data_IF_310172964554
#
_entry.id   IF_310172964554
#
_cell.length_a   1.000
_cell.length_b   1.000
_cell.length_c   1.000
_cell.angle_alpha   90.00
_cell.angle_beta   90.00
_cell.angle_gamma   90.00
#
_symmetry.space_group_name_H-M   'P 1'
#
loop_
_entity.id
_entity.type
_entity.pdbx_description
1 polymer ?
#
# COMPACT_ATOMS: atom_id res chain seq x y z
N UNK A 1 -16.86 -24.77 -26.44
CA UNK A 1 -16.46 -25.01 -25.38
C UNK A 1 -15.30 -23.90 -24.77
N UNK A 2 -15.43 -22.58 -24.65
CA UNK A 2 -14.39 -21.46 -25.00
C UNK A 2 -14.40 -21.50 -23.29
N UNK A 3 -13.05 -21.58 -22.78
CA UNK A 3 -12.45 -21.62 -21.35
C UNK A 3 -12.22 -19.75 -20.86
N UNK A 4 -12.92 -19.53 -20.43
CA UNK A 4 -12.77 -17.95 -20.15
C UNK A 4 -11.72 -18.04 -19.14
N UNK A 5 -10.44 -17.78 -19.53
CA UNK A 5 -9.31 -17.54 -19.30
C UNK A 5 -9.33 -16.29 -18.43
N UNK A 6 -9.51 -16.21 -17.01
CA UNK A 6 -9.70 -14.83 -16.47
C UNK A 6 -8.24 -13.81 -16.65
N UNK A 7 -8.57 -12.49 -16.59
CA UNK A 7 -7.18 -11.72 -17.18
C UNK A 7 -6.18 -11.91 -16.28
N UNK A 8 -5.04 -12.30 -16.78
CA UNK A 8 -3.90 -12.38 -15.94
C UNK A 8 -3.50 -11.32 -14.83
N UNK A 9 -3.98 -10.09 -14.85
CA UNK A 9 -3.84 -9.31 -14.04
C UNK A 9 -4.78 -9.67 -12.27
N UNK A 10 -6.11 -10.17 -12.63
CA UNK A 10 -6.74 -10.81 -11.65
C UNK A 10 -5.58 -12.09 -10.68
N UNK A 11 -5.55 -12.77 -11.30
CA UNK A 11 -4.72 -13.91 -11.56
C UNK A 11 -3.34 -13.48 -9.90
N UNK A 12 -2.53 -12.39 -10.77
CA UNK A 12 -1.54 -11.80 -9.70
C UNK A 12 -2.09 -11.54 -8.57
N UNK A 13 -3.48 -10.10 -8.92
CA UNK A 13 -3.70 -10.08 -7.14
C UNK A 13 -4.27 -11.01 -6.54
N UNK A 14 -5.09 -11.81 -6.15
CA UNK A 14 -5.23 -12.87 -6.00
C UNK A 14 -4.39 -14.03 -5.82
N UNK A 15 -2.93 -13.84 -5.88
CA UNK A 15 -1.81 -14.21 -5.38
C UNK A 15 -0.86 -13.71 -4.48
N UNK A 16 -1.05 -12.32 -4.21
CA UNK A 16 -0.83 -11.51 -3.80
C UNK A 16 -1.68 -11.25 -2.23
N UNK A 17 -2.70 -11.67 -2.73
CA UNK A 17 -3.65 -11.74 -1.39
C UNK A 17 -3.55 -12.98 -0.94
N UNK A 18 -3.65 -14.33 -1.41
CA UNK A 18 -3.52 -15.39 -0.29
C UNK A 18 -2.10 -15.38 0.48
N UNK A 19 -0.68 -15.01 -0.01
CA UNK A 19 0.27 -13.89 0.71
C UNK A 19 0.59 -13.78 1.74
N UNK A 20 -0.29 -12.50 1.88
CA UNK A 20 -1.01 -11.40 3.17
C UNK A 20 -1.39 -12.07 4.05
N UNK A 21 -2.64 -12.80 3.50
CA UNK A 21 -3.58 -13.44 4.43
C UNK A 21 -2.78 -14.63 5.31
N UNK A 22 -1.83 -15.21 4.63
CA UNK A 22 -1.21 -16.10 4.79
C UNK A 22 -0.20 -15.79 6.09
N UNK A 23 0.40 -14.71 5.74
CA UNK A 23 1.01 -13.25 6.84
C UNK A 23 0.68 -12.94 7.91
N UNK A 24 -0.87 -13.11 7.86
CA UNK A 24 -1.33 -11.62 8.71
C UNK A 24 -0.80 -12.00 9.98
N UNK A 25 -1.42 -13.19 10.67
CA UNK A 25 -1.11 -13.07 12.07
C UNK A 25 0.53 -13.16 12.71
N UNK A 26 1.11 -13.07 12.11
CA UNK A 26 2.96 -12.39 12.05
C UNK A 26 3.30 -11.20 11.95
N UNK A 27 2.56 -10.94 10.35
CA UNK A 27 2.47 -9.31 9.96
C UNK A 27 3.30 -8.20 10.84
N UNK A 28 2.17 -7.89 11.83
CA UNK A 28 2.79 -6.68 12.96
C UNK A 28 4.40 -6.89 13.26
N UNK A 29 4.99 -7.91 13.28
CA UNK A 29 6.43 -7.99 13.65
C UNK A 29 6.97 -7.92 13.27
N UNK A 30 6.74 -7.99 12.04
CA UNK A 30 7.75 -8.17 10.57
C UNK A 30 7.84 -7.03 9.67
N UNK A 31 6.19 -6.27 9.48
CA UNK A 31 6.15 -5.33 9.02
C UNK A 31 6.67 -3.53 8.95
N UNK A 32 7.95 -3.47 9.83
CA UNK A 32 8.75 -2.67 10.51
C UNK A 32 8.32 -1.31 9.10
N UNK A 33 9.13 -1.12 8.28
CA UNK A 33 8.94 -0.28 7.24
C UNK A 33 7.21 0.26 7.16
N UNK A 34 6.53 -0.70 6.72
CA UNK A 34 5.11 -0.04 6.75
C UNK A 34 4.30 0.38 7.94
N UNK A 35 4.72 -0.03 9.49
CA UNK A 35 4.51 0.41 10.86
C UNK A 35 5.12 1.98 10.36
N UNK A 36 6.05 2.06 10.36
CA UNK A 36 6.86 3.29 10.13
C UNK A 36 6.63 4.47 8.98
N UNK A 37 5.98 4.00 7.85
CA UNK A 37 5.47 4.63 6.85
C UNK A 37 3.95 4.87 7.19
N UNK A 38 3.03 4.38 7.91
CA UNK A 38 1.92 4.30 8.16
C UNK A 38 1.91 5.80 9.28
N UNK A 39 2.67 5.51 10.23
CA UNK A 39 2.83 6.51 11.13
C UNK A 39 3.30 8.03 10.77
N UNK A 40 4.03 8.15 9.60
CA UNK A 40 4.59 9.13 8.87
C UNK A 40 3.30 9.72 7.81
N UNK A 41 2.69 9.09 7.54
CA UNK A 41 1.18 9.42 6.69
C UNK A 41 0.18 9.79 7.59
N UNK A 42 -0.46 8.93 8.79
CA UNK A 42 -0.79 9.93 9.53
C UNK A 42 -0.14 11.04 10.33
N UNK A 43 0.59 11.19 10.55
CA UNK A 43 1.37 12.52 11.30
C UNK A 43 1.38 13.69 10.09
N UNK A 44 2.06 13.40 9.09
CA UNK A 44 1.61 13.96 7.91
C UNK A 44 0.18 14.68 7.71
N UNK A 45 -0.41 13.61 7.40
CA UNK A 45 -2.06 13.85 7.16
C UNK A 45 -2.69 14.53 7.94
N UNK A 46 -2.77 14.54 9.50
CA UNK A 46 -2.99 15.33 11.01
C UNK A 46 -2.13 17.25 10.64
N UNK A 47 -1.11 17.46 10.03
CA UNK A 47 -0.49 18.53 9.45
C UNK A 47 -1.46 19.07 8.41
N UNK A 48 -1.92 18.40 7.38
CA UNK A 48 -2.70 18.58 6.37
C UNK A 48 -4.05 18.99 6.43
N UNK A 49 -5.21 18.08 7.47
CA UNK A 49 -6.42 18.45 7.57
C UNK A 49 -6.93 19.60 8.23
N UNK A 50 -7.89 20.14 8.39
CA UNK A 50 -8.18 21.58 9.37
C UNK A 50 -8.48 21.25 10.55
N UNK A 51 -8.06 21.83 11.22
CA UNK A 51 -8.19 21.62 13.06
C UNK A 51 -9.57 21.20 13.55
N UNK A 52 -10.80 21.41 12.82
CA UNK A 52 -11.90 21.08 13.12
C UNK A 52 -12.83 19.92 12.21
N UNK A 53 -11.80 19.32 11.35
CA UNK A 53 -11.87 18.46 10.17
C UNK A 53 -12.57 17.06 11.05
N UNK A 54 -13.54 16.85 10.93
CA UNK A 54 -14.28 15.83 11.46
C UNK A 54 -15.49 15.16 10.27
N UNK A 55 -14.90 14.11 9.89
CA UNK A 55 -15.53 12.96 8.97
C UNK A 55 -16.60 12.23 9.53
N UNK A 56 -17.76 12.13 8.91
CA UNK A 56 -18.35 11.09 9.12
C UNK A 56 -18.37 10.07 8.57
N UNK A 57 -17.61 9.52 7.96
CA UNK A 57 -16.81 8.62 7.77
C UNK A 57 -15.23 8.56 7.09
N UNK A 58 -14.78 7.01 7.76
CA UNK A 58 -12.68 7.04 7.12
C UNK A 58 -13.37 5.74 6.65
N UNK A 59 -12.20 5.74 5.27
CA UNK A 59 -12.15 4.33 4.48
C UNK A 59 -10.79 4.24 4.53
N UNK A 60 -10.13 3.02 4.86
CA UNK A 60 -8.37 2.79 4.74
C UNK A 60 -8.66 1.20 3.91
N UNK A 61 -8.40 2.27 2.53
CA UNK A 61 -8.12 0.73 1.73
C UNK A 61 -6.32 0.24 1.79
N UNK A 62 -6.52 -1.26 1.56
CA UNK A 62 -5.38 -2.53 2.02
C UNK A 62 -4.78 -2.12 3.17
N UNK A 63 -6.12 -2.19 4.52
CA UNK A 63 -5.71 -1.78 5.65
C UNK A 63 -5.23 -2.67 5.86
N UNK A 64 -4.53 -3.87 5.71
CA UNK A 64 -3.85 -4.85 6.65
C UNK A 64 -4.50 -5.27 7.33
N UNK A 65 -3.59 -5.39 8.42
CA UNK A 65 -3.58 -5.29 9.97
C UNK A 65 -4.04 -4.23 10.99
N UNK A 66 -4.19 -3.17 10.16
CA UNK A 66 -4.68 -2.04 10.80
C UNK A 66 -3.69 -0.87 11.26
N UNK A 67 -2.66 -1.09 10.78
CA UNK A 67 -2.02 0.49 11.15
C UNK A 67 -2.47 1.31 10.78
N UNK A 68 -3.53 1.89 9.92
CA UNK A 68 -3.58 2.73 9.59
C UNK A 68 -4.96 3.64 10.34
N UNK A 69 -6.10 2.33 10.19
CA UNK A 69 -7.24 1.97 10.84
C UNK A 69 -7.28 2.31 11.99
N UNK A 70 -6.28 2.18 13.14
CA UNK A 70 -6.03 2.73 14.36
C UNK A 70 -6.10 4.03 14.69
N UNK A 71 -5.13 4.87 13.84
CA UNK A 71 -5.23 6.10 13.50
C UNK A 71 -6.31 6.66 13.37
N UNK A 72 -7.37 5.82 12.53
CA UNK A 72 -8.70 6.74 12.42
C UNK A 72 -9.94 6.37 13.18
N UNK A 73 -10.08 5.14 14.29
CA UNK A 73 -10.33 4.86 15.13
C UNK A 73 -10.13 5.86 16.26
N UNK A 74 -9.27 6.15 17.00
CA UNK A 74 -8.35 6.99 18.02
C UNK A 74 -8.60 8.19 17.21
N UNK A 75 -8.81 8.80 16.36
CA UNK A 75 -8.69 10.39 15.79
C UNK A 75 -10.16 10.80 15.40
N UNK A 76 -10.57 9.89 15.07
CA UNK A 76 -12.09 10.32 14.78
C UNK A 76 -13.21 9.44 15.66
N UNK A 77 -13.28 9.68 16.88
CA UNK A 77 -14.27 9.09 17.50
C UNK A 77 -15.77 8.75 16.89
N UNK A 78 -16.46 9.71 16.44
CA UNK A 78 -17.36 9.87 15.89
C UNK A 78 -17.62 9.15 14.29
N UNK A 79 -16.78 8.23 13.56
CA UNK A 79 -16.84 8.53 12.35
C UNK A 79 -16.82 6.66 12.72
N UNK A 80 -18.02 6.11 11.45
CA UNK A 80 -17.48 4.88 10.95
C UNK A 80 -16.28 4.70 10.78
N UNK A 81 -15.66 3.75 10.27
CA UNK A 81 -14.38 3.12 9.51
C UNK A 81 -14.71 2.10 8.80
N UNK A 82 -14.54 2.01 7.17
CA UNK A 82 -14.30 1.29 6.31
C UNK A 82 -12.94 0.96 6.17
N UNK A 83 -12.74 -0.39 6.22
CA UNK A 83 -11.43 -0.85 6.28
C UNK A 83 -11.94 -2.05 5.12
N UNK A 84 -11.27 -2.00 4.01
CA UNK A 84 -10.93 -2.86 2.41
C UNK A 84 -9.73 -3.41 2.23
N UNK A 85 -9.84 -4.50 2.14
CA UNK A 85 -8.51 -5.64 1.75
C UNK A 85 -8.81 -6.39 0.80
N UNK A 86 -8.15 -6.89 0.16
CA UNK A 86 -7.94 -7.87 -0.74
C UNK A 86 -7.87 -9.86 -0.05
N UNK A 87 -6.88 -9.44 0.84
CA UNK A 87 -6.65 -10.24 1.80
C UNK A 87 -7.70 -10.32 3.15
N UNK A 88 -8.08 -11.85 2.61
CA UNK A 88 -9.27 -12.10 4.17
C UNK A 88 -8.65 -12.45 5.46
N UNK A 89 -7.41 -12.95 5.69
CA UNK A 89 -6.52 -13.32 6.71
C UNK A 89 -6.25 -11.72 7.36
N UNK A 90 -5.90 -10.55 7.09
CA UNK A 90 -5.84 -9.35 6.99
C UNK A 90 -7.03 -8.88 7.84
N UNK A 91 -8.11 -8.97 7.18
CA UNK A 91 -9.30 -8.44 7.99
C UNK A 91 -9.69 -9.25 9.08
N UNK A 92 -9.50 -10.25 9.33
CA UNK A 92 -9.39 -11.27 9.70
C UNK A 92 -9.01 -10.80 11.53
N UNK A 93 -7.38 -10.36 11.40
CA UNK A 93 -6.48 -10.18 12.31
C UNK A 93 -6.92 -8.56 12.68
N UNK A 94 -7.53 -7.76 11.71
CA UNK A 94 -7.39 -6.60 12.18
C UNK A 94 -9.20 -6.31 12.68
N UNK A 95 -9.99 -7.38 12.70
CA UNK A 95 -11.24 -7.07 13.48
C UNK A 95 -10.98 -8.06 14.66
N UNK A 96 -9.66 -8.89 14.88
CA UNK A 96 -9.49 -9.23 16.12
C UNK A 96 -8.82 -8.19 17.12
N UNK A 97 -8.15 -7.39 16.35
CA UNK A 97 -7.67 -6.27 17.00
C UNK A 97 -8.13 -5.17 17.71
N UNK A 98 -9.28 -4.71 16.50
CA UNK A 98 -9.90 -3.99 17.29
C UNK A 98 -11.53 -4.13 17.21
N UNK A 99 -12.08 -4.55 18.06
CA UNK A 99 -13.59 -5.30 18.30
C UNK A 99 -14.26 -4.02 18.97
N UNK A 100 -14.86 -3.13 17.34
CA UNK A 100 -15.85 -2.17 17.98
C UNK A 100 -16.85 -1.82 16.77
N UNK A 101 -18.21 -1.41 17.40
CA UNK A 101 -19.19 -1.59 16.05
C UNK A 101 -19.13 -0.43 14.99
N UNK A 102 -18.41 0.25 15.23
CA UNK A 102 -17.46 1.17 14.62
C UNK A 102 -16.93 1.13 13.11
N UNK A 103 -16.06 -0.08 13.39
CA UNK A 103 -15.18 -1.06 12.44
C UNK A 103 -16.12 -1.86 11.31
N UNK A 104 -16.34 -1.22 10.13
CA UNK A 104 -17.04 -2.43 8.84
C UNK A 104 -16.03 -2.68 8.10
N UNK A 105 -15.46 -4.09 8.04
CA UNK A 105 -14.59 -4.89 7.00
C UNK A 105 -15.22 -4.95 5.80
N UNK A 106 -14.56 -4.95 4.88
CA UNK A 106 -14.98 -5.27 3.04
C UNK A 106 -14.01 -5.96 2.66
N UNK A 107 -13.99 -7.01 2.28
CA UNK A 107 -13.35 -8.10 1.09
C UNK A 107 -13.39 -7.38 0.10
N UNK A 108 -12.77 -6.61 -0.72
CA UNK A 108 -13.05 -5.64 -2.19
C UNK A 108 -11.40 -5.47 -2.45
N UNK A 109 -11.66 -5.94 -3.77
CA UNK A 109 -10.35 -5.20 -5.01
C UNK A 109 -9.93 -3.42 -4.05
N UNK A 110 -9.23 -3.02 -3.59
CA UNK A 110 -9.31 -1.28 -3.51
C UNK A 110 -8.92 -0.22 -4.49
N UNK A 111 -8.21 -0.92 -6.09
CA UNK A 111 -8.07 -0.69 -7.11
C UNK A 111 -9.67 -0.43 -8.11
N UNK A 112 -10.54 -1.03 -7.43
CA UNK A 112 -11.99 -1.55 -8.44
C UNK A 112 -13.00 -0.85 -7.28
N UNK A 113 -12.56 -0.01 -6.28
CA UNK A 113 -13.35 0.32 -5.42
C UNK A 113 -14.58 1.50 -5.86
N UNK A 114 -15.75 1.29 -5.71
CA UNK A 114 -16.69 2.27 -5.87
C UNK A 114 -17.87 2.75 -5.04
N UNK A 115 -18.70 3.71 -5.58
CA UNK A 115 -19.58 4.48 -4.90
C UNK A 115 -20.99 3.04 -4.27
N UNK A 116 -20.52 2.37 -5.50
CA UNK A 116 -21.54 1.35 -4.39
C UNK A 116 -21.49 0.13 -4.06
N UNK A 117 -20.30 -0.22 -3.69
CA UNK A 117 -20.12 -0.86 -2.65
C UNK A 117 -19.75 -0.49 -1.67
N UNK A 118 -19.73 0.94 -1.26
CA UNK A 118 -19.62 1.63 0.41
C UNK A 118 -20.73 2.82 0.27
N UNK A 119 -21.77 2.99 1.67
CA UNK A 119 -22.53 4.00 1.73
C UNK A 119 -21.56 4.92 2.45
N UNK A 120 -20.70 5.95 1.96
CA UNK A 120 -20.26 6.58 2.61
C UNK A 120 -20.59 7.94 2.26
N UNK A 121 -21.20 8.83 3.32
CA UNK A 121 -21.52 10.19 3.07
C UNK A 121 -20.69 10.94 2.97
N UNK A 122 -21.06 12.38 2.10
CA UNK A 122 -20.19 13.73 1.81
C UNK A 122 -19.47 13.91 3.31
N UNK A 123 -18.64 14.54 3.00
CA UNK A 123 -16.82 14.39 4.44
C UNK A 123 -16.91 13.30 4.82
N UNK A 124 -16.29 12.54 3.68
CA UNK A 124 -15.20 11.64 4.61
C UNK A 124 -13.84 11.50 3.81
N UNK A 125 -13.45 10.78 4.92
CA UNK A 125 -11.51 10.98 3.95
C UNK A 125 -11.16 8.75 3.87
N UNK A 126 -10.63 9.19 2.88
CA UNK A 126 -9.93 7.61 2.52
C UNK A 126 -8.21 8.26 2.22
N UNK A 127 -7.74 6.78 3.30
CA UNK A 127 -6.14 6.71 3.36
C UNK A 127 -5.88 5.66 2.99
N UNK A 128 -4.63 5.09 2.39
CA UNK A 128 -4.25 3.93 1.57
C UNK A 128 -3.06 3.89 2.06
N UNK A 129 -2.20 3.01 2.68
CA UNK A 129 -0.91 2.60 3.45
C UNK A 129 -0.16 1.63 2.08
N UNK A 130 1.11 1.75 1.49
CA UNK A 130 1.66 1.06 0.71
C UNK A 130 0.98 0.11 0.00
N UNK A 131 -0.20 0.43 -0.52
CA UNK A 131 -1.16 -0.67 -1.41
C UNK A 131 -0.66 -0.15 -2.45
N UNK A 132 -1.13 1.31 -3.21
CA UNK A 132 -1.35 1.47 -4.38
C UNK A 132 -0.09 1.40 -5.49
N UNK A 133 0.88 0.98 -4.92
CA UNK A 133 1.97 -0.23 -6.07
C UNK A 133 1.41 -1.41 -6.11
N UNK A 134 0.38 -2.05 -5.48
CA UNK A 134 -0.08 -3.31 -6.36
C UNK A 134 -0.64 -3.61 -7.32
N UNK A 135 -1.65 -2.14 -8.11
CA UNK A 135 -2.62 -1.90 -8.91
C UNK A 135 -1.80 -2.25 -10.05
N UNK A 136 -2.75 -2.47 -10.97
CA UNK A 136 -2.54 -2.09 -12.44
C UNK A 136 -2.71 -1.13 -12.96
N UNK A 137 -3.55 -0.06 -12.28
CA UNK A 137 -4.15 1.47 -13.02
C UNK A 137 -4.47 2.18 -11.47
N UNK A 138 -3.08 2.83 -10.94
CA UNK A 138 -2.96 3.60 -10.12
C UNK A 138 -3.92 5.04 -10.25
N UNK A 139 -3.78 5.30 -11.24
CA UNK A 139 -4.47 6.50 -12.16
C UNK A 139 -6.29 6.33 -11.69
N UNK A 140 -6.54 5.27 -12.27
CA UNK A 140 -7.88 4.93 -12.32
C UNK A 140 -8.45 4.98 -11.20
N UNK A 141 -7.61 3.90 -10.16
CA UNK A 141 -7.85 4.06 -8.70
C UNK A 141 -8.00 4.99 -7.74
N UNK A 142 -7.16 6.28 -8.02
CA UNK A 142 -7.31 7.64 -7.68
C UNK A 142 -8.30 7.81 -7.72
N UNK A 143 -9.08 8.06 -9.23
CA UNK A 143 -10.26 8.82 -10.00
C UNK A 143 -11.54 8.10 -9.04
N UNK A 144 -11.30 6.85 -8.70
CA UNK A 144 -12.06 5.88 -8.07
C UNK A 144 -12.48 6.68 -6.70
N UNK A 145 -11.17 6.50 -5.72
CA UNK A 145 -11.39 7.08 -4.22
C UNK A 145 -11.44 8.65 -4.29
N UNK A 146 -11.74 9.44 -5.36
CA UNK A 146 -12.42 10.58 -5.27
C UNK A 146 -13.20 10.87 -5.78
N UNK A 147 -14.17 9.82 -6.43
CA UNK A 147 -15.48 9.41 -6.42
C UNK A 147 -16.06 9.20 -4.76
N UNK A 148 -15.07 8.43 -4.10
CA UNK A 148 -15.98 7.89 -3.31
C UNK A 148 -16.08 8.92 -1.57
N UNK A 149 -14.59 9.64 -1.81
CA UNK A 149 -14.30 10.61 -0.33
C UNK A 149 -13.97 11.73 -0.55
N UNK A 150 -14.12 13.07 -0.40
CA UNK A 150 -13.55 14.16 -0.42
C UNK A 150 -12.38 14.31 -0.10
N UNK A 151 -11.44 13.33 0.59
CA UNK A 151 -10.28 13.81 1.09
C UNK A 151 -9.32 12.20 0.96
N UNK A 152 -8.52 12.60 -0.03
CA UNK A 152 -7.66 11.40 -0.36
C UNK A 152 -6.18 11.77 0.60
N UNK A 153 -5.56 10.53 1.08
CA UNK A 153 -4.25 10.55 1.54
C UNK A 153 -3.73 9.11 1.42
N UNK A 154 -2.59 8.85 0.41
CA UNK A 154 -2.07 7.89 0.50
C UNK A 154 -0.44 7.85 0.29
N UNK A 155 0.22 6.68 0.75
CA UNK A 155 1.58 6.46 0.06
C UNK A 155 1.61 5.15 -0.74
N UNK A 156 2.99 5.28 -1.65
CA UNK A 156 3.30 3.80 -2.12
C UNK A 156 4.70 3.59 -2.14
N UNK A 157 4.84 2.71 -2.34
CA UNK A 157 6.25 2.23 -2.54
C UNK A 157 6.91 2.17 -3.92
N UNK A 158 8.20 3.21 -3.80
CA UNK A 158 8.60 4.25 -5.58
C UNK A 158 9.92 3.46 -5.83
N UNK A 159 10.13 3.54 -7.00
CA UNK A 159 11.14 3.29 -7.96
C UNK A 159 12.18 3.87 -7.46
N UNK A 160 13.09 3.33 -7.66
CA UNK A 160 14.80 3.57 -6.77
C UNK A 160 14.63 2.51 -5.43
N UNK A 161 13.73 2.28 -4.99
CA UNK A 161 13.50 1.59 -3.84
C UNK A 161 14.39 -0.16 -4.11
N UNK A 162 14.89 -0.74 -2.96
CA UNK A 162 15.75 -1.82 -2.95
C UNK A 162 16.95 -1.80 -3.47
N UNK A 163 17.35 -0.77 -4.02
CA UNK A 163 18.94 -0.20 -4.62
C UNK A 163 20.31 -1.38 -4.46
N UNK A 164 20.40 -1.69 -2.70
CA UNK A 164 21.24 -2.74 -2.87
C UNK A 164 21.02 -4.07 -2.86
N UNK A 165 19.50 -4.14 -3.20
CA UNK A 165 19.16 -5.56 -3.52
C UNK A 165 19.50 -5.51 -5.26
N UNK A 166 19.04 -4.40 -6.40
CA UNK A 166 19.15 -4.34 -7.16
C UNK A 166 20.46 -4.70 -7.78
N UNK A 167 21.61 -4.19 -7.17
CA UNK A 167 22.92 -4.31 -7.60
C UNK A 167 23.22 -5.26 -7.21
N UNK A 168 23.36 -6.11 -6.33
CA UNK A 168 23.49 -7.54 -6.11
C UNK A 168 22.80 -8.47 -6.93
N UNK A 169 21.91 -8.22 -8.06
CA UNK A 169 21.27 -9.40 -8.84
C UNK A 169 22.25 -8.43 -10.18
N UNK A 170 22.66 -7.32 -10.33
CA UNK A 170 23.51 -6.75 -11.82
C UNK A 170 24.40 -7.69 -11.66
N UNK A 171 25.73 -7.15 -10.64
CA UNK A 171 27.15 -7.82 -10.06
C UNK A 171 27.32 -9.23 -10.55
N UNK A 172 25.93 -10.09 -10.39
CA UNK A 172 25.86 -11.21 -10.58
C UNK A 172 25.64 -11.90 -11.28
N UNK A 173 25.03 -10.97 -12.58
CA UNK A 173 24.52 -11.27 -14.00
C UNK A 173 23.36 -12.11 -13.62
N UNK A 174 22.46 -11.84 -12.59
CA UNK A 174 20.38 -11.93 -12.84
C UNK A 174 19.81 -10.82 -12.60
N UNK A 175 18.76 -11.20 -12.98
CA UNK A 175 17.28 -10.25 -12.82
C UNK A 175 17.10 -10.49 -11.78
N UNK A 176 16.65 -9.16 -10.95
CA UNK A 176 15.79 -8.81 -9.84
C UNK A 176 14.50 -9.37 -9.91
N UNK A 177 13.57 -9.91 -9.53
CA UNK A 177 12.42 -10.37 -8.76
C UNK A 177 11.52 -9.32 -8.71
N UNK A 178 12.06 -8.20 -8.61
CA UNK A 178 10.97 -7.08 -8.19
C UNK A 178 9.90 -6.52 -9.16
N UNK A 179 8.67 -6.12 -8.67
CA UNK A 179 7.59 -5.67 -9.69
C UNK A 179 8.26 -4.18 -10.44
N UNK A 180 7.79 -3.80 -11.30
CA UNK A 180 8.15 -2.41 -11.66
C UNK A 180 7.28 -1.48 -10.59
N UNK A 181 7.63 -0.46 -9.92
CA UNK A 181 7.21 0.36 -8.62
C UNK A 181 6.81 1.98 -9.69
N UNK A 182 5.60 2.38 -9.47
CA UNK A 182 5.57 3.69 -9.57
C UNK A 182 7.12 4.62 -9.46
N UNK A 183 7.12 5.43 -10.73
CA UNK A 183 8.15 6.68 -10.08
C UNK A 183 7.63 8.05 -9.25
N UNK A 184 8.08 8.49 -8.86
CA UNK A 184 7.15 10.10 -8.21
C UNK A 184 6.50 10.38 -9.22
N UNK A 185 7.72 10.68 -10.50
CA UNK A 185 7.41 11.92 -11.53
C UNK A 185 5.82 11.52 -12.12
N UNK A 186 5.57 10.38 -11.87
CA UNK A 186 4.07 9.35 -12.94
C UNK A 186 3.03 9.97 -12.10
N UNK A 187 3.68 9.73 -10.70
CA UNK A 187 2.56 10.20 -9.33
C UNK A 187 1.93 11.46 -9.68
N UNK A 188 3.22 12.50 -9.55
CA UNK A 188 2.95 13.69 -9.74
C UNK A 188 2.27 14.54 -10.94
N UNK A 189 2.47 14.10 -12.00
CA UNK A 189 2.13 14.10 -13.64
C UNK A 189 0.61 13.48 -13.03
N UNK A 190 0.11 12.40 -12.95
CA UNK A 190 -1.56 12.24 -12.60
C UNK A 190 -2.11 13.03 -11.50
N UNK A 191 -1.84 13.36 -10.45
CA UNK A 191 -2.05 14.57 -9.50
C UNK A 191 -2.41 15.97 -10.38
N UNK A 192 -1.00 16.41 -11.22
CA UNK A 192 -1.17 17.51 -11.96
C UNK A 192 -2.88 17.50 -12.89
N UNK A 193 -2.65 16.22 -13.48
CA UNK A 193 -3.75 15.69 -14.60
C UNK A 193 -5.03 15.82 -13.64
N UNK A 194 -5.07 15.62 -12.69
CA UNK A 194 -6.77 15.34 -11.94
C UNK A 194 -6.92 16.96 -11.32
N UNK A 195 -5.70 17.77 -11.21
CA UNK A 195 -6.11 19.11 -10.94
C UNK A 195 -6.35 20.23 -12.50
N UNK A 196 -5.91 19.37 -13.18
CA UNK A 196 -6.47 20.28 -14.46
C UNK A 196 -7.49 19.92 -15.28
N UNK A 197 -8.25 18.72 -14.73
CA UNK A 197 -9.28 18.44 -15.31
C UNK A 197 -10.46 18.86 -14.41
N UNK A 198 -10.29 19.52 -12.69
CA UNK A 198 -11.10 19.63 -11.98
C UNK A 198 -11.20 18.90 -11.38
N UNK A 199 -11.02 17.46 -11.38
CA UNK A 199 -11.65 16.31 -10.23
C UNK A 199 -11.10 16.35 -9.14
N UNK A 200 -9.70 17.20 -8.85
CA UNK A 200 -9.32 17.71 -7.89
C UNK A 200 -8.94 19.19 -7.76
N UNK A 201 -9.10 20.39 -6.07
CA UNK A 201 -8.90 21.40 -6.18
C UNK A 201 -7.19 21.38 -5.95
N UNK A 202 -6.97 20.65 -4.93
CA UNK A 202 -5.65 20.89 -4.32
C UNK A 202 -5.25 19.40 -4.11
N UNK A 203 -3.76 19.50 -4.48
CA UNK A 203 -2.78 18.51 -4.13
C UNK A 203 -1.35 18.86 -3.43
N UNK A 204 -1.21 17.88 -2.06
CA UNK A 204 0.22 18.17 -1.89
C UNK A 204 0.73 16.61 -1.70
N UNK A 205 2.28 16.87 -2.06
CA UNK A 205 3.24 15.19 -1.74
C UNK A 205 4.56 15.69 -1.35
N UNK A 206 5.26 14.49 -0.94
CA UNK A 206 6.75 14.51 -0.83
C UNK A 206 7.07 13.34 -0.85
N UNK A 207 8.39 12.72 -0.83
CA UNK A 207 9.23 11.52 -0.46
C UNK A 207 9.99 11.62 0.60
N UNK A 208 10.10 9.86 1.13
CA UNK A 208 10.87 10.00 2.31
C UNK A 208 11.00 8.39 2.09
N UNK A 209 13.03 8.27 2.32
CA UNK A 209 13.36 6.87 2.59
C UNK A 209 13.49 6.69 3.63
N UNK A 210 13.01 5.86 3.80
CA UNK A 210 13.10 4.50 4.80
C UNK A 210 14.62 3.87 4.88
N UNK A 211 15.40 3.49 6.06
CA UNK A 211 16.27 2.51 5.83
C UNK A 211 15.47 1.04 6.52
N UNK A 212 16.49 0.08 6.45
CA UNK A 212 15.42 -1.23 6.84
C UNK A 212 17.01 -2.13 7.06
N UNK A 213 17.20 -2.36 8.10
CA UNK A 213 18.93 -2.99 8.65
C UNK A 213 18.78 -4.50 8.54
N UNK A 214 19.69 -5.50 7.91
CA UNK A 214 19.23 -6.55 7.98
C UNK A 214 20.81 -7.43 8.17
N UNK A 215 20.71 -8.50 8.95
CA UNK A 215 22.07 -9.19 9.73
C UNK A 215 22.70 -9.50 8.06
N UNK A 216 22.16 -9.74 6.89
CA UNK A 216 22.00 -10.29 5.69
C UNK A 216 21.02 -10.45 4.40
N UNK A 217 21.41 -10.68 3.47
CA UNK A 217 20.84 -10.26 2.56
C UNK A 217 19.68 -11.86 2.82
N UNK A 218 19.91 -13.03 2.98
CA UNK A 218 18.93 -13.83 3.50
C UNK A 218 17.68 -13.31 4.60
N UNK A 219 17.99 -12.69 5.33
CA UNK A 219 17.30 -12.02 6.87
C UNK A 219 16.07 -10.88 6.01
N UNK A 220 16.78 -10.26 5.20
CA UNK A 220 16.09 -9.46 3.73
C UNK A 220 15.08 -10.18 2.98
N UNK A 221 15.70 -11.25 2.14
CA UNK A 221 14.57 -11.91 1.79
C UNK A 221 13.26 -12.69 2.73
N UNK A 222 13.33 -12.91 3.76
CA UNK A 222 13.05 -13.54 4.93
C UNK A 222 11.59 -12.43 5.44
N UNK A 223 11.99 -11.46 5.34
CA UNK A 223 11.67 -10.47 6.09
C UNK A 223 10.14 -10.51 5.25
N UNK A 224 10.56 -9.69 3.87
CA UNK A 224 9.62 -10.03 2.70
C UNK A 224 8.44 -11.08 2.64
N UNK A 225 9.05 -12.24 3.01
CA UNK A 225 8.55 -13.49 3.06
C UNK A 225 7.16 -13.54 4.05
N UNK A 226 8.08 -13.25 5.18
CA UNK A 226 7.35 -13.01 6.37
C UNK A 226 6.04 -12.33 6.45
N UNK A 227 5.98 -10.99 5.66
CA UNK A 227 5.06 -10.18 5.56
C UNK A 227 3.76 -10.37 3.97
N UNK A 228 4.40 -11.40 3.26
CA UNK A 228 3.62 -11.95 2.17
C UNK A 228 4.13 -11.05 0.85
N UNK A 229 5.39 -9.87 1.40
CA UNK A 229 5.48 -9.32 0.11
C UNK A 229 6.65 -9.83 -1.26
N UNK A 230 6.47 -10.98 -1.04
CA UNK A 230 7.69 -11.74 -1.35
C UNK A 230 7.87 -12.31 -3.02
N UNK A 231 6.46 -12.01 -3.39
CA UNK A 231 5.57 -12.17 -4.95
C UNK A 231 6.66 -11.40 -6.16
N UNK A 232 7.44 -12.58 -6.80
CA UNK A 232 8.05 -12.12 -7.84
C UNK A 232 6.87 -11.33 -9.11
N UNK A 233 7.88 -10.40 -10.13
CA UNK A 233 7.32 -10.09 -11.18
C UNK A 233 6.64 -11.17 -11.97
N UNK A 234 5.45 -11.32 -13.14
CA UNK A 234 4.62 -12.38 -13.85
C UNK A 234 6.25 -12.99 -14.59
N UNK A 235 5.97 -13.80 -15.06
CA UNK A 235 6.92 -14.57 -16.24
C UNK A 235 8.48 -14.19 -15.69
N UNK A 236 8.44 -14.06 -14.62
CA UNK A 236 10.53 -14.04 -13.44
C UNK A 236 10.91 -15.56 -13.67
N UNK A 237 11.81 -15.40 -14.40
CA UNK A 237 12.76 -16.65 -14.32
C UNK A 237 13.36 -16.77 -12.76
N UNK A 238 13.47 -18.46 -12.43
CA UNK A 238 14.06 -18.12 -11.28
C UNK A 238 16.10 -18.14 -10.96
N UNK A 239 16.21 -17.31 -10.00
CA UNK A 239 17.35 -17.44 -10.15
C UNK A 239 18.39 -17.69 -8.92
N UNK A 240 19.87 -17.88 -8.88
CA UNK A 240 20.47 -18.43 -8.34
C UNK A 240 20.60 -17.57 -7.23
N UNK A 241 19.79 -17.44 -5.91
CA UNK A 241 19.73 -16.45 -4.80
C UNK A 241 21.06 -16.87 -4.05
N UNK A 242 21.51 -17.48 -4.07
CA UNK A 242 22.74 -18.02 -2.77
C UNK A 242 23.71 -16.74 -3.21
N UNK A 243 23.74 -16.13 -4.65
CA UNK A 243 24.97 -15.64 -5.19
C UNK A 243 24.58 -14.01 -4.95
N UNK A 244 23.02 -13.66 -5.31
CA UNK A 244 22.75 -12.72 -5.12
C UNK A 244 23.17 -12.11 -3.37
N UNK A 245 22.76 -13.07 -2.62
CA UNK A 245 22.65 -12.97 -0.98
C UNK A 245 24.46 -13.01 -0.63
N UNK A 246 24.65 -13.96 -1.02
CA UNK A 246 26.82 -13.57 -1.35
C UNK A 246 27.16 -12.35 -1.39
N UNK A 247 26.53 -11.40 -2.74
CA UNK A 247 26.88 -10.36 -2.97
C UNK A 247 26.47 -9.42 -2.37
N UNK A 248 25.58 -9.36 -1.34
CA UNK A 248 25.07 -8.48 -0.41
C UNK A 248 25.97 -8.34 0.84
N UNK A 249 26.66 -9.07 1.06
CA UNK A 249 27.71 -9.54 2.46
C UNK A 249 26.77 -9.46 3.26
N UNK A 250 27.38 -9.48 5.00
CA UNK A 250 27.00 -8.80 5.81
C UNK A 250 26.77 -8.00 6.27
N UNK A 251 25.34 -7.79 6.90
CA UNK A 251 24.92 -6.26 7.85
C UNK A 251 23.88 -5.46 6.02
N UNK A 252 23.63 -5.90 5.35
CA UNK A 252 22.75 -4.88 4.21
C UNK A 252 21.77 -3.74 4.73
N UNK A 253 21.76 -3.08 4.03
CA UNK A 253 20.53 -2.31 4.43
C UNK A 253 19.95 -1.82 2.92
N UNK A 254 18.59 -2.10 3.40
CA UNK A 254 17.75 -1.97 2.32
C UNK A 254 16.83 -0.54 2.40
N UNK A 255 16.92 0.27 1.26
CA UNK A 255 15.97 2.01 1.26
C UNK A 255 14.97 1.51 0.97
N UNK A 256 13.56 1.69 1.17
CA UNK A 256 12.63 1.82 0.84
C UNK A 256 12.11 3.30 0.93
N UNK A 257 12.09 3.98 -1.16
CA UNK A 257 11.73 5.17 -1.33
C UNK A 257 10.05 5.08 -1.44
N UNK A 258 9.43 6.24 -0.70
CA UNK A 258 8.24 5.39 -0.15
C UNK A 258 7.64 7.57 -0.78
N UNK A 259 6.70 7.79 -1.45
CA UNK A 259 6.05 8.75 -1.61
C UNK A 259 4.48 9.11 -1.26
N UNK A 260 4.12 10.38 -0.49
CA UNK A 260 3.15 10.69 0.47
C UNK A 260 2.59 11.47 -0.69
N UNK A 261 1.30 11.25 -0.74
CA UNK A 261 0.30 12.38 -1.78
C UNK A 261 -0.85 12.22 -1.06
N UNK A 262 -1.56 13.72 -1.05
CA UNK A 262 -2.84 14.19 -0.73
C UNK A 262 -3.56 14.93 -1.80
N UNK A 263 -4.91 14.76 -1.94
CA UNK A 263 -5.76 15.45 -2.56
C UNK A 263 -6.99 15.44 -1.78
N UNK A 264 -7.85 16.55 -2.47
CA UNK A 264 -9.23 17.10 -2.19
C UNK A 264 -9.74 17.53 -3.41
N UNK A 265 -11.47 16.81 -3.40
CA UNK A 265 -12.23 17.37 -4.03
C UNK A 265 -12.24 18.73 -4.32
N UNK A 266 -12.95 19.09 -5.00
CA UNK A 266 -13.74 20.47 -5.26
C UNK A 266 -15.18 20.98 -4.73
#
# INVERSE_FOLDING_TARGET
MSENALPRKLNSAQAASRRFSDAARDYDHHARVQKHSAQHLCQWLDQMLPVDFNPKACVDVGSGTGFLTEHLLNKFPESAVHAVDLAEGMLTELTRKYPTERLHTHLLNGEELAVEHLWIPNHSLLISGMCAQWFGNIEEAIRRWLSVSNTVAFSALLDGSFQAWEVAHEDTGQTSGLRPLPSHDDLQNILNALVAEGIAASTAHHTKNFLDHHPDGLSFARSLRAIGADQPRVNHTPVNLRKVISALGEACTMNYHIGFYYLERP
#
